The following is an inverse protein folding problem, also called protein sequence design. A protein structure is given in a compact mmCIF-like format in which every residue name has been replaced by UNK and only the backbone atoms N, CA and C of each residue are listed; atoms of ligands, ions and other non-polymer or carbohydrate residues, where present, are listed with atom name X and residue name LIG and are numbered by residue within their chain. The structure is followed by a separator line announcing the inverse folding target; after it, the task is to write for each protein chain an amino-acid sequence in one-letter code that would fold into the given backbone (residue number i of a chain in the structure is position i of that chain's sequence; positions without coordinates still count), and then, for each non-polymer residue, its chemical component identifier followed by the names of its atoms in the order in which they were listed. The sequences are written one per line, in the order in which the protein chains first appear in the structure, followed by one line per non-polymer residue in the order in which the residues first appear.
data_IF_457377814979
#
_entry.id   IF_457377814979
#
_cell.length_a   1.000
_cell.length_b   1.000
_cell.length_c   1.000
_cell.angle_alpha   90.00
_cell.angle_beta   90.00
_cell.angle_gamma   90.00
#
_symmetry.space_group_name_H-M   'P 1'
#
loop_
_entity.id
_entity.type
_entity.pdbx_description
1 polymer ?
#
# COMPACT_ATOMS: atom_id res chain seq x y z
N UNK A 1 29.60 63.52 7.86
CA UNK A 1 29.25 62.19 8.79
C UNK A 1 28.37 61.09 8.76
N UNK A 2 28.37 59.97 8.37
CA UNK A 2 27.81 58.63 8.12
C UNK A 2 27.04 58.05 9.52
N UNK A 3 25.52 57.73 8.47
CA UNK A 3 25.28 56.78 9.46
C UNK A 3 24.70 55.90 8.60
N UNK A 4 25.58 54.68 8.76
CA UNK A 4 25.07 53.43 8.44
C UNK A 4 24.19 52.66 9.11
N UNK A 5 23.52 51.79 8.42
CA UNK A 5 22.34 50.86 8.59
C UNK A 5 22.79 49.92 9.39
N UNK A 6 21.77 49.79 10.37
CA UNK A 6 21.68 48.53 11.67
C UNK A 6 21.54 47.55 10.87
N UNK A 7 22.25 46.40 10.41
CA UNK A 7 22.38 45.38 9.87
C UNK A 7 21.71 44.16 11.24
N UNK A 8 20.16 44.05 11.58
CA UNK A 8 19.83 43.15 12.12
C UNK A 8 19.77 41.85 11.71
N UNK A 9 20.71 40.75 12.48
CA UNK A 9 20.98 39.76 12.38
C UNK A 9 20.22 39.04 12.35
N UNK A 10 19.67 38.30 10.98
CA UNK A 10 19.48 36.66 10.75
C UNK A 10 20.26 36.01 11.57
N UNK A 11 19.91 34.96 12.57
CA UNK A 11 20.50 34.40 13.38
C UNK A 11 19.83 32.56 12.46
N UNK A 12 20.91 32.42 11.66
CA UNK A 12 20.65 30.75 11.38
C UNK A 12 21.02 29.99 11.98
N UNK A 13 19.88 29.33 12.16
CA UNK A 13 19.95 28.22 13.34
C UNK A 13 20.36 27.30 12.35
N UNK A 14 21.49 26.96 11.80
CA UNK A 14 22.08 25.54 11.75
C UNK A 14 21.95 24.43 12.35
N UNK A 15 22.00 23.31 11.58
CA UNK A 15 22.24 22.14 12.29
C UNK A 15 21.03 21.22 12.71
N UNK A 16 20.19 21.20 11.60
CA UNK A 16 19.42 19.70 12.34
C UNK A 16 20.68 18.66 11.77
N UNK A 17 20.88 18.30 12.57
CA UNK A 17 22.47 16.58 12.39
C UNK A 17 21.52 16.14 12.16
N UNK A 18 21.54 15.22 10.79
CA UNK A 18 21.54 13.88 10.24
C UNK A 18 22.52 13.15 10.50
N UNK A 19 22.03 12.65 11.84
CA UNK A 19 22.56 11.64 11.90
C UNK A 19 22.11 10.79 11.26
N UNK A 20 23.25 9.91 10.45
CA UNK A 20 22.97 9.10 8.90
C UNK A 20 22.70 7.91 10.37
N UNK A 21 22.10 7.82 10.40
CA UNK A 21 21.47 6.28 11.14
C UNK A 21 21.99 5.27 10.15
N UNK A 22 23.13 4.29 11.01
CA UNK A 22 23.97 3.47 10.59
C UNK A 22 22.83 2.53 10.35
N UNK A 23 22.73 1.53 8.85
CA UNK A 23 22.14 0.74 8.33
C UNK A 23 22.65 -0.71 9.25
N UNK A 24 21.49 -1.14 10.17
CA UNK A 24 21.35 -2.71 10.52
C UNK A 24 21.23 -3.80 10.04
N UNK A 25 21.56 -4.72 10.25
CA UNK A 25 21.76 -6.05 9.46
C UNK A 25 20.44 -6.60 10.07
N UNK A 26 19.46 -7.40 9.43
CA UNK A 26 18.41 -7.70 10.24
C UNK A 26 18.94 -9.14 10.93
N UNK A 27 18.60 -9.44 12.19
CA UNK A 27 19.09 -10.90 12.72
C UNK A 27 19.21 -12.06 11.89
N UNK A 28 17.78 -12.50 11.07
CA UNK A 28 17.74 -13.38 10.35
C UNK A 28 17.83 -13.65 9.07
N UNK A 29 17.49 -12.59 8.49
CA UNK A 29 18.25 -12.12 6.69
C UNK A 29 19.55 -11.83 6.78
N UNK A 30 20.23 -12.41 7.06
CA UNK A 30 21.98 -12.31 6.81
C UNK A 30 22.60 -12.84 5.49
N UNK A 31 22.02 -13.60 4.66
CA UNK A 31 22.85 -14.73 3.53
C UNK A 31 21.67 -14.06 2.92
N UNK A 32 22.82 -13.75 1.30
CA UNK A 32 21.94 -13.19 0.42
C UNK A 32 23.09 -12.42 -0.69
N UNK A 33 22.88 -12.56 -2.02
CA UNK A 33 23.60 -11.92 -3.12
C UNK A 33 23.23 -10.14 -3.59
N UNK A 34 22.10 -9.93 -2.93
CA UNK A 34 21.04 -9.04 -2.71
C UNK A 34 20.38 -8.70 -1.72
N UNK A 35 20.69 -6.97 -1.14
CA UNK A 35 20.33 -6.42 -0.06
C UNK A 35 19.42 -5.11 -0.42
N UNK A 36 18.00 -5.60 0.39
CA UNK A 36 16.76 -4.86 0.35
C UNK A 36 16.94 -4.10 2.02
N UNK A 37 16.52 -2.32 1.73
CA UNK A 37 16.44 -1.73 2.68
C UNK A 37 15.31 -1.56 2.72
N UNK A 38 14.82 -1.09 4.48
CA UNK A 38 13.19 -1.04 5.12
C UNK A 38 13.35 0.46 4.91
N UNK A 39 12.62 0.90 5.43
CA UNK A 39 12.43 2.45 5.65
C UNK A 39 12.97 3.15 6.96
N UNK A 40 13.19 1.91 8.09
CA UNK A 40 13.96 2.13 9.13
C UNK A 40 15.48 1.80 9.20
N UNK A 41 15.78 1.86 7.60
CA UNK A 41 17.35 1.09 7.30
C UNK A 41 17.55 0.42 8.08
N UNK A 42 16.74 -0.75 8.31
CA UNK A 42 17.10 -2.48 8.43
C UNK A 42 17.56 -3.02 6.91
N UNK A 43 18.64 -3.53 6.88
CA UNK A 43 19.13 -3.97 5.61
C UNK A 43 18.71 -5.71 5.72
N UNK A 44 17.92 -6.21 4.97
CA UNK A 44 17.47 -7.56 4.52
C UNK A 44 18.41 -8.32 3.64
N UNK A 45 19.85 -9.60 3.64
CA UNK A 45 20.07 -10.12 3.04
C UNK A 45 19.34 -11.18 2.32
N UNK A 46 19.01 -11.28 1.33
CA UNK A 46 18.18 -12.23 0.31
C UNK A 46 18.90 -13.15 -0.88
N UNK A 47 18.69 -14.35 -1.33
CA UNK A 47 18.60 -14.83 -2.43
C UNK A 47 17.90 -14.15 -3.28
N UNK A 48 18.46 -13.15 -4.27
CA UNK A 48 17.99 -12.51 -5.49
C UNK A 48 17.13 -13.62 -6.36
N UNK A 49 17.20 -14.98 -6.40
CA UNK A 49 16.63 -16.05 -7.23
C UNK A 49 14.91 -15.92 -6.87
N UNK A 50 14.56 -15.99 -5.51
CA UNK A 50 13.81 -15.89 -4.72
C UNK A 50 12.88 -15.08 -4.99
N UNK A 51 13.30 -13.49 -5.00
CA UNK A 51 12.54 -12.84 -6.08
C UNK A 51 12.41 -12.50 -7.14
N UNK A 52 13.43 -13.41 -8.03
CA UNK A 52 13.04 -13.00 -9.84
C UNK A 52 11.72 -14.53 -9.86
N UNK A 53 11.74 -15.28 -8.95
CA UNK A 53 10.58 -16.86 -9.09
C UNK A 53 9.56 -15.87 -8.51
N UNK A 54 9.11 -14.89 -7.91
CA UNK A 54 8.10 -14.57 -7.58
C UNK A 54 7.64 -13.09 -7.73
N UNK A 55 8.40 -12.14 -8.94
CA UNK A 55 8.37 -10.73 -9.47
C UNK A 55 9.15 -10.66 -10.28
N UNK A 56 8.22 -10.24 -12.01
CA UNK A 56 8.61 -10.19 -13.20
C UNK A 56 9.64 -8.83 -13.41
N UNK A 57 9.41 -8.04 -12.41
CA UNK A 57 9.86 -6.63 -11.71
C UNK A 57 11.13 -6.88 -11.42
N UNK A 58 11.48 -7.72 -10.61
CA UNK A 58 12.66 -7.97 -9.76
C UNK A 58 13.25 -9.12 -11.00
N UNK A 59 12.93 -9.49 -12.08
CA UNK A 59 13.60 -10.45 -12.76
C UNK A 59 14.32 -9.57 -13.64
N UNK A 60 13.40 -8.37 -14.21
CA UNK A 60 13.64 -7.93 -15.23
C UNK A 60 14.74 -6.65 -14.34
N UNK A 61 14.88 -6.20 -13.42
CA UNK A 61 15.70 -5.79 -12.87
C UNK A 61 17.11 -6.47 -12.58
N UNK A 62 17.15 -7.21 -12.48
CA UNK A 62 18.64 -8.10 -12.57
C UNK A 62 18.95 -8.87 -13.72
N UNK A 63 18.02 -9.00 -14.63
CA UNK A 63 18.75 -9.32 -15.92
C UNK A 63 19.18 -8.01 -16.43
N UNK A 64 18.89 -6.84 -16.70
CA UNK A 64 19.51 -5.74 -17.15
C UNK A 64 21.10 -5.26 -15.97
N UNK A 65 20.83 -5.62 -14.94
CA UNK A 65 22.10 -5.20 -14.42
C UNK A 65 23.07 -6.54 -14.70
N UNK A 66 22.89 -7.14 -15.08
CA UNK A 66 23.93 -8.64 -15.72
C UNK A 66 24.61 -8.15 -17.12
N UNK A 67 23.67 -7.67 -17.89
CA UNK A 67 23.73 -7.35 -19.51
C UNK A 67 25.38 -6.34 -19.64
N UNK A 68 25.50 -5.70 -18.59
CA UNK A 68 26.81 -4.06 -18.96
C UNK A 68 28.45 -5.10 -18.45
N UNK A 69 28.11 -5.87 -18.38
CA UNK A 69 29.30 -7.43 -17.96
C UNK A 69 29.97 -7.91 -19.42
N UNK A 70 30.36 -7.24 -20.45
CA UNK A 70 30.94 -7.98 -21.33
C UNK A 70 32.54 -7.98 -20.93
N UNK A 71 32.93 -9.60 -20.91
CA UNK A 71 34.45 -10.17 -20.96
C UNK A 71 35.49 -9.77 -20.38
N UNK A 72 35.97 -9.80 -18.68
CA UNK A 72 36.40 -10.70 -18.04
C UNK A 72 36.21 -11.01 -16.21
N UNK A 73 36.83 -12.45 -16.58
CA UNK A 73 36.51 -13.30 -15.42
C UNK A 73 36.83 -12.66 -14.11
N UNK A 74 36.11 -12.06 -13.23
CA UNK A 74 36.00 -12.37 -11.39
C UNK A 74 34.10 -11.62 -11.42
N UNK A 75 33.83 -12.20 -10.34
CA UNK A 75 32.92 -12.03 -9.74
C UNK A 75 33.20 -10.80 -9.02
N UNK A 76 33.29 -9.93 -9.17
CA UNK A 76 33.28 -8.34 -8.63
C UNK A 76 31.88 -8.73 -7.34
N UNK A 77 32.46 -8.91 -6.26
CA UNK A 77 30.72 -8.85 -5.35
C UNK A 77 30.54 -6.98 -5.75
N UNK A 78 29.31 -7.29 -6.26
CA UNK A 78 28.78 -5.53 -6.81
C UNK A 78 29.28 -5.03 -5.20
N UNK A 79 29.46 -3.30 -5.55
CA UNK A 79 29.43 -2.29 -5.00
C UNK A 79 28.16 -2.34 -3.95
N UNK A 80 28.42 -1.69 -2.70
CA UNK A 80 27.47 -0.93 -1.72
C UNK A 80 26.52 -0.46 -2.72
N UNK A 81 26.39 -0.14 -3.77
CA UNK A 81 25.31 1.06 -4.94
C UNK A 81 24.12 -0.14 -5.16
N UNK A 82 24.06 -1.49 -4.48
CA UNK A 82 22.91 -2.20 -5.05
C UNK A 82 21.79 -2.44 -4.01
N UNK A 83 21.82 -1.67 -3.09
CA UNK A 83 20.48 -1.52 -1.87
C UNK A 83 19.15 -1.25 -2.28
N UNK A 84 18.57 -2.02 -2.52
CA UNK A 84 17.01 -1.73 -3.22
C UNK A 84 16.18 -1.33 -1.85
N UNK A 85 15.53 0.02 -2.10
CA UNK A 85 14.81 0.99 -1.42
C UNK A 85 13.27 0.46 -1.49
N UNK A 86 12.79 -0.78 -0.51
CA UNK A 86 11.56 -1.62 -0.78
C UNK A 86 10.18 -0.50 -0.37
N UNK A 87 10.40 0.20 0.36
CA UNK A 87 9.62 1.19 1.14
C UNK A 87 8.48 1.21 1.76
N UNK A 88 8.76 -0.13 2.35
CA UNK A 88 8.31 -0.92 3.67
C UNK A 88 9.30 -1.00 5.06
N UNK A 89 8.22 -0.80 6.08
CA UNK A 89 9.28 -1.14 7.37
C UNK A 89 9.67 -2.39 7.46
N UNK A 90 10.62 -3.18 8.83
CA UNK A 90 11.22 -4.05 9.03
C UNK A 90 10.35 -4.98 9.11
N UNK A 91 9.65 -5.12 9.93
CA UNK A 91 8.32 -6.21 10.28
C UNK A 91 7.60 -5.95 8.71
N UNK A 92 6.88 -5.09 7.98
CA UNK A 92 6.49 -5.72 7.06
C UNK A 92 7.50 -6.32 6.12
N UNK A 93 8.56 -5.99 5.57
CA UNK A 93 9.37 -6.74 4.62
C UNK A 93 9.85 -8.38 5.13
N UNK A 94 10.14 -8.41 6.01
CA UNK A 94 10.07 -9.66 7.00
C UNK A 94 8.73 -10.50 6.33
N UNK A 95 7.61 -10.12 6.88
CA UNK A 95 6.39 -10.79 6.43
C UNK A 95 6.86 -11.30 4.98
N UNK A 96 6.93 -10.26 4.43
CA UNK A 96 7.05 -10.38 2.57
C UNK A 96 7.62 -11.14 2.51
N UNK A 97 9.18 -11.39 2.83
CA UNK A 97 10.42 -12.09 2.65
C UNK A 97 10.18 -13.84 3.20
N UNK A 98 9.21 -13.54 4.17
CA UNK A 98 8.71 -15.04 4.86
C UNK A 98 7.54 -15.81 3.95
N UNK A 99 6.63 -14.84 3.49
CA UNK A 99 5.79 -15.45 2.32
C UNK A 99 6.07 -16.06 1.29
N UNK A 100 7.37 -15.64 0.64
CA UNK A 100 8.38 -16.24 -0.51
C UNK A 100 8.91 -17.27 -0.19
N UNK A 101 9.59 -17.22 0.94
CA UNK A 101 10.66 -18.36 1.24
C UNK A 101 9.92 -19.55 1.60
N UNK A 102 8.53 -19.67 1.85
CA UNK A 102 8.16 -21.47 1.93
C UNK A 102 7.31 -21.95 1.26
N UNK A 103 7.39 -22.79 1.03
CA UNK A 103 6.52 -23.41 0.39
C UNK A 103 4.74 -23.15 0.05
N UNK A 104 4.28 -22.83 1.30
CA UNK A 104 3.13 -23.05 1.91
C UNK A 104 2.81 -21.74 2.63
N UNK A 105 2.93 -20.47 2.30
CA UNK A 105 2.98 -19.32 2.87
C UNK A 105 1.30 -18.67 3.86
N UNK A 106 2.21 -19.10 5.17
CA UNK A 106 0.45 -18.39 6.04
C UNK A 106 0.79 -17.09 6.29
N UNK A 107 -0.48 -16.30 6.22
CA UNK A 107 -0.23 -14.98 6.59
C UNK A 107 -0.30 -14.69 7.89
N UNK A 108 0.36 -13.81 8.48
CA UNK A 108 0.41 -13.87 10.24
C UNK A 108 -0.91 -12.64 10.26
N UNK A 109 -1.16 -12.68 11.45
CA UNK A 109 -2.66 -11.54 11.87
C UNK A 109 -1.81 -10.53 11.91
N UNK A 110 -2.32 -9.67 11.10
CA UNK A 110 -1.73 -7.89 10.64
C UNK A 110 -2.91 -7.01 10.48
N UNK A 111 -2.90 -6.19 11.06
CA UNK A 111 -4.04 -4.40 10.98
C UNK A 111 -3.76 -4.27 9.12
N UNK A 112 -4.98 -3.59 9.31
CA UNK A 112 -5.53 -3.51 7.69
C UNK A 112 -4.12 -2.56 6.83
N UNK A 113 -3.80 -1.68 7.71
CA UNK A 113 -2.46 -0.80 7.15
C UNK A 113 -1.40 -1.73 7.05
N UNK A 114 -0.62 -2.82 7.66
CA UNK A 114 -0.10 -3.37 7.38
C UNK A 114 -0.40 -4.33 5.93
N UNK A 115 -1.06 -5.30 5.91
CA UNK A 115 -1.98 -5.81 4.85
C UNK A 115 -1.77 -4.61 3.43
N UNK A 116 -2.56 -3.22 3.67
CA UNK A 116 -2.51 -2.61 2.40
C UNK A 116 -1.61 -2.20 2.02
N UNK A 117 -0.51 -2.17 2.69
CA UNK A 117 1.02 -1.44 2.59
C UNK A 117 2.03 -3.29 1.76
N UNK A 118 1.77 -4.47 2.30
CA UNK A 118 2.01 -5.21 1.24
C UNK A 118 1.33 -5.80 -0.08
N UNK A 119 -0.07 -5.49 -0.17
CA UNK A 119 -0.52 -5.47 -0.86
C UNK A 119 -0.50 -4.44 -2.36
N UNK A 120 0.07 -3.61 -1.88
CA UNK A 120 0.44 -2.52 -2.99
C UNK A 120 2.12 -2.31 -3.42
N UNK A 121 2.85 -2.93 -2.11
CA UNK A 121 4.56 -3.80 -2.85
C UNK A 121 4.26 -4.64 -3.62
N UNK A 122 3.00 -5.61 -3.55
CA UNK A 122 2.59 -6.88 -4.46
C UNK A 122 2.60 -6.79 -5.48
N UNK A 123 1.74 -5.43 -5.59
CA UNK A 123 0.83 -4.64 -7.23
C UNK A 123 2.33 -4.06 -7.65
N UNK A 124 3.10 -3.21 -7.12
CA UNK A 124 4.06 -2.30 -7.61
C UNK A 124 5.17 -3.54 -7.75
N UNK A 125 6.02 -4.38 -7.47
CA UNK A 125 6.72 -5.12 -7.79
C UNK A 125 6.00 -6.28 -8.59
N UNK A 126 5.39 -6.02 -9.27
CA UNK A 126 4.38 -7.66 -10.32
C UNK A 126 4.39 -8.60 -9.57
N UNK A 127 4.28 -8.75 -7.98
CA UNK A 127 4.61 -10.42 -7.67
C UNK A 127 3.53 -11.24 -8.05
N UNK A 128 3.95 -12.36 -8.21
CA UNK A 128 2.47 -13.80 -8.88
C UNK A 128 1.47 -13.27 -8.19
N UNK A 129 0.13 -13.77 -8.75
CA UNK A 129 -0.94 -14.08 -8.23
C UNK A 129 -1.05 -14.91 -6.77
N UNK A 130 -0.21 -15.86 -6.77
CA UNK A 130 -0.29 -16.67 -5.56
C UNK A 130 0.04 -15.95 -4.46
N UNK A 131 0.93 -14.74 -4.21
CA UNK A 131 1.64 -14.40 -3.22
C UNK A 131 0.10 -13.30 -2.77
N UNK A 132 0.41 -12.35 -4.13
CA UNK A 132 -0.96 -11.23 -4.11
C UNK A 132 -2.51 -11.92 -3.71
N UNK A 133 -2.80 -12.78 -4.14
CA UNK A 133 -4.21 -13.33 -3.59
C UNK A 133 -3.60 -13.51 -1.90
N UNK A 134 -3.34 -13.73 -1.09
CA UNK A 134 -3.14 -14.26 0.51
C UNK A 134 -2.90 -13.12 0.97
N UNK A 135 -1.98 -12.09 0.15
CA UNK A 135 -2.17 -10.65 1.17
C UNK A 135 -3.29 -9.66 0.79
N UNK A 136 -3.90 -10.24 -0.68
CA UNK A 136 -4.94 -9.38 -0.58
C UNK A 136 -6.36 -10.52 -0.01
N UNK A 137 -6.26 -11.42 0.00
CA UNK A 137 -7.32 -11.53 0.83
C UNK A 137 -7.35 -11.63 2.78
N UNK A 138 -5.95 -11.41 2.85
CA UNK A 138 -6.16 -11.04 4.38
C UNK A 138 -6.49 -9.40 4.67
N UNK A 139 -6.13 -8.75 3.36
CA UNK A 139 -6.62 -7.22 3.40
C UNK A 139 -8.27 -6.76 3.21
N UNK A 140 -8.94 -7.66 2.53
CA UNK A 140 -9.70 -7.89 2.60
C UNK A 140 -10.49 -8.18 3.44
N UNK A 141 -10.56 -9.12 4.46
CA UNK A 141 -10.85 -9.39 5.70
C UNK A 141 -10.25 -8.48 6.63
N UNK A 142 -9.36 -7.63 6.87
CA UNK A 142 -9.26 -6.78 7.69
C UNK A 142 -9.89 -5.65 7.26
N UNK A 143 -9.83 -5.36 5.85
CA UNK A 143 -11.09 -4.26 5.44
C UNK A 143 -12.50 -3.71 6.00
N UNK A 144 -13.20 -5.61 5.97
CA UNK A 144 -14.11 -5.89 6.69
C UNK A 144 -14.02 -5.76 7.77
N UNK A 145 -13.28 -6.33 8.96
CA UNK A 145 -13.36 -7.01 10.13
C UNK A 145 -13.05 -5.51 10.78
N UNK A 146 -12.53 -4.50 10.43
CA UNK A 146 -11.91 -2.90 10.81
C UNK A 146 -12.57 -1.35 10.07
N UNK A 147 -13.93 -2.32 9.40
CA UNK A 147 -14.45 -1.06 9.14
C UNK A 147 -13.99 0.02 7.98
N UNK A 148 -12.97 -0.38 6.81
CA UNK A 148 -12.34 0.24 6.02
C UNK A 148 -12.39 -0.09 4.65
N UNK A 149 -13.64 -0.56 4.28
CA UNK A 149 -14.25 -1.01 2.95
C UNK A 149 -14.10 0.48 2.37
N UNK A 150 -14.42 1.61 2.71
CA UNK A 150 -14.37 3.05 2.22
C UNK A 150 -12.89 3.32 1.50
N UNK A 151 -12.11 3.17 2.62
CA UNK A 151 -10.40 3.31 2.55
C UNK A 151 -10.25 2.59 1.04
N UNK A 152 -10.55 1.20 1.52
CA UNK A 152 -10.44 0.41 0.14
C UNK A 152 -10.55 0.49 -0.97
N UNK A 153 -12.02 0.98 -1.25
CA UNK A 153 -12.86 1.51 -2.21
C UNK A 153 -12.21 2.79 -2.97
N UNK A 154 -11.67 3.94 -2.22
CA UNK A 154 -10.99 5.33 -2.58
C UNK A 154 -9.55 4.34 -3.31
N UNK A 155 -8.79 3.45 -2.41
CA UNK A 155 -7.53 2.99 -2.96
C UNK A 155 -8.11 2.53 -4.63
N UNK A 156 -8.42 1.50 -4.17
CA UNK A 156 -9.01 1.09 -5.80
C UNK A 156 -9.78 1.98 -6.81
N UNK A 157 -10.39 2.89 -6.43
CA UNK A 157 -11.18 3.89 -7.21
C UNK A 157 -9.30 4.90 -8.00
N UNK A 158 -8.37 5.22 -7.41
CA UNK A 158 -7.05 5.85 -7.48
C UNK A 158 -6.62 4.60 -8.21
N UNK A 159 -6.40 3.32 -7.99
CA UNK A 159 -5.63 2.51 -8.99
C UNK A 159 -6.47 1.59 -10.46
N UNK A 160 -7.74 2.58 -10.54
CA UNK A 160 -8.62 1.75 -11.52
C UNK A 160 -8.83 0.37 -11.39
N UNK A 161 -8.50 -0.56 -10.27
CA UNK A 161 -8.85 -1.83 -10.00
C UNK A 161 -10.13 -1.68 -9.66
N UNK A 162 -11.22 -2.36 -10.95
CA UNK A 162 -12.54 -2.79 -10.48
C UNK A 162 -12.16 -4.25 -9.55
N UNK A 163 -11.68 -5.19 -9.81
CA UNK A 163 -11.59 -6.02 -8.99
C UNK A 163 -11.57 -6.18 -7.00
N UNK A 164 -10.78 -4.79 -6.88
CA UNK A 164 -10.62 -4.37 -5.67
C UNK A 164 -11.54 -3.38 -4.84
N UNK A 165 -12.38 -2.93 -6.11
CA UNK A 165 -13.73 -2.02 -5.64
C UNK A 165 -14.83 -2.93 -5.69
N UNK A 166 -14.86 -4.08 -6.34
CA UNK A 166 -16.17 -5.09 -5.95
C UNK A 166 -15.71 -5.44 -4.69
N UNK A 167 -14.43 -6.11 -4.05
CA UNK A 167 -14.22 -6.79 -2.59
C UNK A 167 -14.65 -6.01 -1.65
N UNK A 168 -14.28 -4.87 -1.99
CA UNK A 168 -14.89 -3.62 -1.13
C UNK A 168 -16.47 -3.77 -0.90
N UNK A 169 -16.95 -3.38 -1.93
CA UNK A 169 -18.38 -3.33 -1.92
C UNK A 169 -18.83 -4.63 -0.94
N UNK A 170 -19.13 -5.60 -1.82
CA UNK A 170 -19.26 -6.99 -1.31
C UNK A 170 -19.36 -7.22 0.11
N UNK A 171 -18.36 -6.60 0.99
CA UNK A 171 -17.83 -6.08 2.22
C UNK A 171 -18.86 -5.35 2.87
N UNK A 172 -19.11 -4.34 2.29
CA UNK A 172 -19.77 -3.40 2.82
C UNK A 172 -21.21 -3.45 3.41
N UNK A 173 -21.54 -2.67 4.33
CA UNK A 173 -22.85 -2.65 4.49
C UNK A 173 -23.50 -1.55 4.85
N UNK A 174 -25.09 -1.19 5.17
CA UNK A 174 -25.60 -0.12 5.26
C UNK A 174 -25.11 1.09 6.24
N UNK A 175 -24.56 1.02 7.35
CA UNK A 175 -23.43 1.48 8.78
C UNK A 175 -22.40 1.73 8.14
N UNK A 176 -21.31 0.95 7.56
CA UNK A 176 -20.30 1.22 6.76
C UNK A 176 -20.37 2.49 5.95
N UNK A 177 -21.29 2.00 4.95
CA UNK A 177 -21.39 3.05 3.65
C UNK A 177 -21.53 4.61 4.09
N UNK A 178 -22.80 4.37 5.19
CA UNK A 178 -23.56 5.65 5.73
C UNK A 178 -22.55 6.73 6.51
N UNK A 179 -21.84 6.04 7.05
CA UNK A 179 -20.77 6.87 8.04
C UNK A 179 -19.19 5.81 7.44
N UNK A 180 -18.85 6.33 6.44
CA UNK A 180 -17.21 6.30 5.75
C UNK A 180 -16.22 6.19 7.40
N UNK A 181 -15.53 5.11 7.15
CA UNK A 181 -13.99 5.14 8.00
C UNK A 181 -13.39 4.59 7.20
N UNK A 182 -11.81 5.23 7.46
CA UNK A 182 -10.50 5.65 6.95
C UNK A 182 -9.44 5.55 7.78
N UNK A 183 -8.58 5.28 7.11
CA UNK A 183 -7.10 5.26 7.58
C UNK A 183 -6.55 6.62 7.29
N UNK A 184 -6.11 7.17 8.84
CA UNK A 184 -5.58 8.40 8.93
C UNK A 184 -4.15 8.08 8.82
N UNK A 185 -3.24 8.95 8.60
CA UNK A 185 -1.74 9.71 8.42
C UNK A 185 -1.52 9.03 9.42
N UNK A 186 -2.08 9.24 11.11
CA UNK A 186 -1.58 8.85 12.26
C UNK A 186 -1.64 7.64 12.46
N UNK A 187 -2.07 6.71 11.60
CA UNK A 187 -3.05 4.95 11.91
C UNK A 187 -4.13 5.08 12.50
N UNK A 188 -4.70 6.32 12.64
CA UNK A 188 -6.05 6.26 13.37
C UNK A 188 -7.26 6.03 12.73
N UNK A 189 -8.41 5.26 13.03
CA UNK A 189 -9.38 5.69 12.30
C UNK A 189 -10.46 6.79 12.78
N UNK A 190 -10.63 7.51 10.96
CA UNK A 190 -10.89 9.25 11.04
C UNK A 190 -12.14 8.70 9.95
N UNK A 191 -13.27 9.06 10.69
CA UNK A 191 -14.56 8.88 10.50
C UNK A 191 -15.15 10.15 9.74
N UNK A 192 -15.04 10.20 8.15
CA UNK A 192 -15.86 11.39 7.43
C UNK A 192 -17.38 11.37 7.24
N UNK A 193 -18.20 12.33 6.71
CA UNK A 193 -18.89 13.00 6.27
C UNK A 193 -19.13 11.56 5.09
N UNK A 194 -20.53 11.19 4.76
CA UNK A 194 -20.54 10.36 3.47
C UNK A 194 -20.40 11.08 2.34
N UNK A 195 -20.74 12.25 2.26
CA UNK A 195 -20.56 13.43 0.76
C UNK A 195 -18.96 13.55 0.89
N UNK A 196 -18.28 13.71 2.24
CA UNK A 196 -16.93 13.88 1.57
C UNK A 196 -16.20 12.65 1.53
N UNK A 197 -16.64 11.68 1.82
CA UNK A 197 -15.94 10.40 1.26
C UNK A 197 -16.30 10.03 0.09
N UNK A 198 -17.54 10.08 -0.47
CA UNK A 198 -18.19 10.44 -2.37
C UNK A 198 -17.45 11.25 -2.96
N UNK A 199 -16.90 12.56 -2.36
CA UNK A 199 -16.28 13.37 -3.18
C UNK A 199 -14.72 12.79 -3.85
N UNK A 200 -13.90 12.00 -3.00
CA UNK A 200 -13.15 11.57 -3.06
C UNK A 200 -12.79 10.62 -4.39
N UNK A 201 -14.01 9.66 -4.52
CA UNK A 201 -14.13 9.05 -5.68
C UNK A 201 -14.17 9.62 -7.18
N UNK A 202 -13.49 9.15 -8.34
CA UNK A 202 -13.51 9.74 -9.52
C UNK A 202 -15.36 9.83 -9.66
N UNK A 203 -15.44 11.15 -10.37
CA UNK A 203 -16.95 11.22 -10.88
C UNK A 203 -17.83 10.10 -11.64
N UNK A 204 -17.30 9.02 -12.37
CA UNK A 204 -17.85 8.22 -13.01
C UNK A 204 -17.96 7.14 -12.10
N UNK A 205 -17.24 6.69 -10.82
CA UNK A 205 -17.61 5.87 -9.39
C UNK A 205 -18.60 6.53 -8.92
N UNK A 206 -18.70 7.66 -8.48
CA UNK A 206 -19.98 8.40 -8.04
C UNK A 206 -21.02 8.19 -7.99
N UNK A 207 -21.19 8.61 -9.82
CA UNK A 207 -22.89 8.37 -10.20
C UNK A 207 -22.65 6.76 -10.35
N UNK A 208 -21.91 5.44 -10.76
CA UNK A 208 -22.30 4.77 -10.62
C UNK A 208 -22.96 4.15 -9.18
N UNK A 209 -22.02 4.05 -8.22
CA UNK A 209 -22.53 4.20 -7.00
C UNK A 209 -23.54 4.35 -6.43
N UNK A 210 -23.90 5.92 -6.65
CA UNK A 210 -25.12 6.26 -6.15
C UNK A 210 -26.40 5.87 -7.09
N UNK A 211 -26.06 5.44 -7.87
CA UNK A 211 -27.07 4.70 -8.85
C UNK A 211 -27.57 3.72 -8.73
N UNK A 212 -26.61 2.78 -8.23
CA UNK A 212 -26.58 1.39 -7.40
C UNK A 212 -27.36 0.94 -6.27
N UNK A 213 -26.67 2.16 -5.33
CA UNK A 213 -26.69 1.96 -3.96
C UNK A 213 -28.19 2.49 -3.36
N UNK A 214 -28.63 3.43 -4.31
CA UNK A 214 -29.90 4.39 -3.42
C UNK A 214 -31.22 3.82 -4.04
N UNK A 215 -31.99 3.45 -2.78
CA UNK A 215 -33.05 3.20 -3.64
C UNK A 215 -34.12 4.47 -3.00
N UNK A 216 -34.90 4.06 -4.48
CA UNK A 216 -36.47 4.54 -4.32
C UNK A 216 -37.15 4.53 -2.91
N UNK A 217 -37.70 5.24 -1.44
CA UNK A 217 -37.86 5.45 -0.62
C UNK A 217 -39.15 5.94 -1.14
N UNK A 218 -40.42 5.07 -1.19
CA UNK A 218 -42.08 5.50 -1.01
C UNK A 218 -42.34 5.99 0.24
N UNK A 219 -41.23 6.23 1.02
CA UNK A 219 -41.61 7.01 2.57
C UNK A 219 -41.24 8.43 2.18
N UNK A 220 -42.09 9.73 2.55
CA UNK A 220 -41.98 11.03 2.02
C UNK A 220 -41.40 11.84 3.01
N UNK A 221 -40.37 11.28 3.84
CA UNK A 221 -39.12 11.82 4.38
C UNK A 221 -38.43 12.62 3.54
N UNK A 222 -37.77 13.78 3.14
CA UNK A 222 -37.05 13.95 2.20
C UNK A 222 -35.78 13.92 3.00
N UNK A 223 -35.80 13.65 4.53
CA UNK A 223 -34.37 13.83 5.27
C UNK A 223 -33.53 12.31 5.35
N UNK A 224 -34.31 11.12 5.02
CA UNK A 224 -33.91 10.09 5.32
C UNK A 224 -33.72 9.66 3.69
N UNK A 225 -32.21 9.15 3.57
CA UNK A 225 -31.45 7.91 2.50
C UNK A 225 -31.31 7.03 2.78
N UNK A 226 -32.27 5.74 1.91
CA UNK A 226 -32.51 4.66 1.91
C UNK A 226 -31.22 4.02 0.72
N UNK A 227 -31.01 3.26 1.31
CA UNK A 227 -29.35 2.49 0.79
C UNK A 227 -29.80 0.66 0.69
N UNK A 228 -29.79 0.01 -0.40
CA UNK A 228 -29.75 -1.04 -0.93
C UNK A 228 -29.25 -2.44 0.06
N UNK A 229 -29.24 -3.02 0.49
CA UNK A 229 -29.42 -3.96 1.22
C UNK A 229 -28.24 -5.44 0.92
N UNK A 230 -28.42 -5.12 -0.53
CA UNK A 230 -27.74 -6.66 -1.54
C UNK A 230 -26.28 -6.20 -2.26
N UNK A 231 -25.45 -5.84 -1.06
CA UNK A 231 -24.30 -5.22 -1.24
C UNK A 231 -23.30 -6.38 -2.25
N UNK A 232 -23.93 -7.34 -1.95
CA UNK A 232 -23.21 -8.53 -3.61
C UNK A 232 -23.59 -8.26 -4.98
N UNK A 233 -24.84 -8.43 -4.72
CA UNK A 233 -25.08 -7.59 -6.17
C UNK A 233 -25.41 -6.51 -6.51
N UNK A 234 -24.97 -5.28 -5.80
CA UNK A 234 -24.59 -4.36 -6.09
C UNK A 234 -22.86 -4.19 -6.80
N UNK A 235 -21.85 -5.31 -5.70
CA UNK A 235 -20.53 -5.42 -6.43
C UNK A 235 -20.29 -5.80 -7.91
N UNK A 236 -21.46 -6.69 -7.88
CA UNK A 236 -21.50 -7.81 -9.17
C UNK A 236 -21.77 -6.62 -10.51
N UNK A 237 -22.80 -5.55 -10.36
CA UNK A 237 -23.36 -4.68 -11.30
C UNK A 237 -22.63 -3.59 -11.04
N UNK A 238 -21.48 -3.41 -10.11
CA UNK A 238 -20.44 -2.14 -10.35
C UNK A 238 -19.56 -2.00 -11.49
N UNK A 239 -19.73 -1.16 -12.12
CA UNK A 239 -18.92 -0.61 -13.96
C UNK A 239 -19.00 1.13 -13.65
N UNK A 240 -18.20 1.46 -13.05
CA UNK A 240 -18.22 2.79 -13.14
C UNK A 240 -17.94 3.03 -15.04
N UNK A 241 -18.64 3.42 -15.81
CA UNK A 241 -17.90 4.23 -17.52
C UNK A 241 -18.07 5.19 -17.42
#
# INVERSE_FOLDING_TARGET
MPVAPEITSFSLKAGTSNVRKVAKSHPFHRYGDLELRSTDNTIFKVMSQRLVDVSDVFKNMLEIGNSDVTVDNKRKFLDAANVINTGLSTPELEIFLDLISVAKPMMPDVNYATALNLFDFCDKFDVNKRVRNRVGSELFLRAKLEGFQWDLLIWAANHNDLTVAREALERMNNIYFLIPSMLGADGKINKKLFWEAMSMLPAAWQIALLRLSLTSSHNLNPRHMSVCRDWKGLAEKFQPV
#
